data_IF_857376934259
#
_entry.id   IF_857376934259
#
_cell.length_a   1.000
_cell.length_b   1.000
_cell.length_c   1.000
_cell.angle_alpha   90.00
_cell.angle_beta   90.00
_cell.angle_gamma   90.00
#
_symmetry.space_group_name_H-M   'P 1'
#
loop_
_entity.id
_entity.type
_entity.pdbx_description
1 polymer ?
#
# COMPACT_ATOMS: atom_id res chain seq x y z
N UNK A 1 19.97 -1.06 15.53
CA UNK A 1 19.97 -0.58 17.08
C UNK A 1 19.34 0.96 17.13
N UNK A 2 18.82 1.62 15.86
CA UNK A 2 18.17 2.45 16.06
C UNK A 2 16.94 2.65 16.07
N UNK A 3 15.99 1.20 15.52
CA UNK A 3 14.92 0.59 15.38
C UNK A 3 13.92 0.48 16.75
N UNK A 4 15.02 -0.41 17.48
CA UNK A 4 15.32 -0.35 19.04
C UNK A 4 15.04 0.88 19.93
N UNK A 5 15.57 1.43 19.64
CA UNK A 5 15.84 2.96 20.23
C UNK A 5 14.58 3.39 20.47
N UNK A 6 13.89 3.27 18.74
CA UNK A 6 12.20 4.05 18.77
C UNK A 6 11.16 2.92 20.07
N UNK A 7 11.59 1.92 19.44
CA UNK A 7 10.80 0.67 20.52
C UNK A 7 10.41 0.73 21.78
N UNK A 8 11.87 1.31 22.06
CA UNK A 8 12.41 2.03 24.01
C UNK A 8 11.75 2.39 24.10
N UNK A 9 11.63 3.93 23.08
CA UNK A 9 11.00 4.98 23.43
C UNK A 9 9.49 5.19 23.47
N UNK A 10 8.76 4.25 22.87
CA UNK A 10 7.76 3.95 23.13
C UNK A 10 7.04 3.30 24.14
N UNK A 11 8.00 2.52 24.52
CA UNK A 11 7.59 1.75 25.57
C UNK A 11 8.14 2.51 27.19
N UNK A 12 8.35 3.17 26.93
CA UNK A 12 9.23 4.71 28.22
C UNK A 12 7.46 5.65 28.37
N UNK A 13 6.57 5.10 27.88
CA UNK A 13 5.48 6.70 28.13
C UNK A 13 4.86 6.01 28.81
N UNK A 14 3.81 6.63 29.68
CA UNK A 14 3.90 6.69 31.25
C UNK A 14 2.53 5.53 30.80
N UNK A 15 1.33 5.56 29.72
CA UNK A 15 0.51 4.66 29.19
C UNK A 15 0.96 3.75 27.94
N UNK A 16 2.12 3.24 28.11
CA UNK A 16 2.24 3.04 26.87
C UNK A 16 1.80 0.99 26.31
N UNK A 17 0.73 0.72 27.71
CA UNK A 17 0.02 -0.59 27.69
C UNK A 17 -0.96 -0.44 26.60
N UNK A 18 -1.12 1.22 25.94
CA UNK A 18 -2.00 1.65 24.95
C UNK A 18 -1.77 1.61 23.35
N UNK A 19 -0.39 1.74 23.78
CA UNK A 19 0.66 2.03 22.38
C UNK A 19 0.18 0.40 21.67
N UNK A 20 0.55 0.71 20.29
CA UNK A 20 1.08 -0.51 19.46
C UNK A 20 2.22 0.12 18.46
N UNK A 21 3.29 -0.55 18.55
CA UNK A 21 4.39 -0.69 18.03
C UNK A 21 4.02 -1.09 16.42
N UNK A 22 4.67 -0.46 15.26
CA UNK A 22 4.21 -0.74 14.02
C UNK A 22 5.53 -1.04 13.34
N UNK A 23 6.20 -1.61 12.85
CA UNK A 23 7.68 -1.86 11.77
C UNK A 23 6.76 -1.45 10.12
N UNK A 24 6.92 0.03 9.59
CA UNK A 24 6.45 0.10 8.44
C UNK A 24 7.80 -0.26 7.35
N UNK A 25 7.80 -0.90 6.53
CA UNK A 25 8.63 -1.03 5.29
C UNK A 25 7.43 -0.71 3.81
N UNK A 26 8.30 -0.04 3.07
CA UNK A 26 8.08 -0.02 1.71
C UNK A 26 7.94 -1.83 0.82
N UNK A 27 7.70 -1.25 -0.46
CA UNK A 27 7.68 -2.74 -1.23
C UNK A 27 6.48 -4.00 -1.09
N UNK A 28 5.57 -3.23 -0.99
CA UNK A 28 4.58 -4.12 -0.23
C UNK A 28 4.11 -5.56 -1.19
N UNK A 29 4.66 -6.05 -2.90
CA UNK A 29 4.24 -7.05 -2.98
C UNK A 29 5.56 -7.80 -3.26
N UNK A 30 7.11 -7.27 -2.46
CA UNK A 30 7.64 -8.00 -2.70
C UNK A 30 8.42 -8.90 -1.29
N UNK A 31 7.76 -9.78 -1.37
CA UNK A 31 7.98 -10.88 -0.42
C UNK A 31 9.28 -10.84 0.15
N UNK A 32 10.53 -11.41 -1.19
CA UNK A 32 11.90 -11.56 -0.37
C UNK A 32 12.73 -10.89 -0.22
N UNK A 33 12.12 -9.39 -0.67
CA UNK A 33 12.77 -8.06 0.14
C UNK A 33 12.43 -7.72 1.64
N UNK A 34 11.36 -8.04 1.50
CA UNK A 34 10.51 -7.70 3.35
C UNK A 34 11.47 -8.80 3.99
N UNK A 35 10.75 -9.90 3.81
CA UNK A 35 11.80 -11.27 4.42
C UNK A 35 13.45 -10.86 4.67
N UNK A 36 13.75 -10.63 3.48
CA UNK A 36 15.11 -10.65 4.30
C UNK A 36 15.82 -9.28 5.04
N UNK A 37 14.74 -8.30 5.06
CA UNK A 37 15.03 -7.09 6.00
C UNK A 37 14.34 -7.71 7.41
N UNK A 38 13.09 -8.62 7.52
CA UNK A 38 12.21 -9.21 8.76
C UNK A 38 13.75 -9.73 9.73
N UNK A 39 13.92 -11.20 8.92
CA UNK A 39 14.81 -12.01 9.11
C UNK A 39 16.23 -11.50 9.57
N UNK A 40 16.80 -10.76 9.36
CA UNK A 40 18.27 -9.82 9.34
C UNK A 40 17.82 -9.03 10.40
N UNK A 41 16.76 -8.28 10.81
CA UNK A 41 16.71 -7.52 12.06
C UNK A 41 16.19 -8.16 13.43
N UNK A 42 15.61 -9.09 12.95
CA UNK A 42 15.27 -10.58 14.07
C UNK A 42 16.60 -10.89 14.49
N UNK A 43 17.74 -11.20 13.60
CA UNK A 43 19.15 -11.69 13.75
C UNK A 43 19.58 -10.67 14.75
N UNK A 44 19.33 -9.44 14.34
CA UNK A 44 20.40 -8.56 14.93
C UNK A 44 19.50 -8.20 16.56
N UNK A 45 18.76 -8.57 16.76
CA UNK A 45 17.58 -8.15 17.86
C UNK A 45 16.46 -7.73 17.65
N UNK A 46 16.17 -7.44 17.27
CA UNK A 46 14.98 -6.67 16.75
C UNK A 46 13.77 -7.09 17.96
N UNK A 47 13.64 -5.93 18.51
CA UNK A 47 12.85 -5.79 20.04
C UNK A 47 11.45 -6.73 18.85
N UNK A 48 10.47 -6.81 20.17
CA UNK A 48 9.00 -7.10 20.04
C UNK A 48 8.56 -5.82 19.16
N UNK A 49 7.42 -6.32 18.28
CA UNK A 49 6.45 -5.26 17.79
C UNK A 49 5.08 -5.70 17.17
N UNK A 50 4.10 -5.23 17.48
CA UNK A 50 2.50 -5.44 17.47
C UNK A 50 2.31 -5.16 15.94
N UNK A 51 3.18 -4.96 14.84
CA UNK A 51 1.80 -4.83 13.42
C UNK A 51 3.19 -4.66 12.26
N UNK A 52 2.71 -5.24 11.22
CA UNK A 52 3.55 -4.83 10.29
C UNK A 52 2.95 -3.83 8.98
N UNK A 53 3.80 -2.58 8.69
CA UNK A 53 3.10 -1.48 7.87
C UNK A 53 3.80 -1.60 7.04
N UNK A 54 2.86 -1.28 5.27
CA UNK A 54 3.73 -1.62 3.93
C UNK A 54 2.67 -0.73 3.36
N UNK A 55 4.09 0.00 2.45
CA UNK A 55 4.08 0.69 1.05
C UNK A 55 3.28 -0.22 0.09
N UNK A 56 2.16 0.45 -0.42
CA UNK A 56 2.01 -0.42 -2.18
C UNK A 56 1.33 0.58 -3.11
N UNK A 57 1.80 0.84 -4.00
CA UNK A 57 1.43 1.49 -5.11
C UNK A 57 1.63 -0.15 -6.16
N UNK A 58 0.74 0.09 -6.96
CA UNK A 58 0.33 -1.07 -8.05
C UNK A 58 1.37 -0.67 -9.32
N UNK A 59 1.71 0.37 -9.23
CA UNK A 59 2.69 0.68 -10.63
C UNK A 59 4.54 0.64 -10.13
N UNK A 60 4.89 0.65 -9.03
CA UNK A 60 6.05 0.06 -8.37
C UNK A 60 6.13 -0.95 -7.46
N UNK A 61 5.46 -1.54 -6.66
CA UNK A 61 5.64 -2.85 -5.67
C UNK A 61 4.78 -4.13 -5.68
N UNK A 62 5.28 -4.53 -7.25
CA UNK A 62 4.65 -5.58 -7.96
C UNK A 62 3.02 -5.49 -8.45
N UNK A 63 2.39 -6.95 -8.53
CA UNK A 63 0.90 -7.06 -8.90
C UNK A 63 0.30 -6.82 -7.84
N UNK A 64 -1.05 -7.24 -7.98
CA UNK A 64 -1.79 -7.28 -6.75
C UNK A 64 -2.23 -9.05 -6.44
N UNK A 65 -1.58 -9.62 -7.37
CA UNK A 65 -1.38 -11.09 -6.68
C UNK A 65 -0.06 -10.98 -5.85
N UNK A 66 1.15 -10.84 -6.23
CA UNK A 66 2.03 -10.44 -5.46
C UNK A 66 1.76 -9.52 -3.99
N UNK A 67 1.23 -8.51 -4.19
CA UNK A 67 0.75 -8.34 -2.70
C UNK A 67 0.07 -9.54 -1.72
N UNK A 68 -0.90 -10.14 -2.27
CA UNK A 68 -1.74 -10.79 -2.07
C UNK A 68 -1.20 -12.30 -0.93
N UNK A 69 -0.03 -12.49 -2.07
CA UNK A 69 1.06 -13.58 -1.51
C UNK A 69 2.03 -13.10 -0.28
N UNK A 70 2.27 -11.78 -0.35
CA UNK A 70 3.37 -11.30 0.01
C UNK A 70 2.84 -11.31 1.70
N UNK A 71 1.47 -10.82 1.42
CA UNK A 71 1.34 -10.64 3.42
C UNK A 71 0.75 -11.95 3.63
N UNK A 72 0.19 -12.76 3.23
CA UNK A 72 0.01 -13.95 3.17
C UNK A 72 1.00 -14.97 3.99
N UNK A 73 2.23 -14.57 3.24
CA UNK A 73 3.29 -15.09 3.79
C UNK A 73 3.85 -14.38 4.80
N UNK A 74 4.14 -13.53 5.02
CA UNK A 74 4.40 -12.36 6.20
C UNK A 74 3.48 -13.04 7.65
N UNK A 75 2.37 -13.11 7.38
CA UNK A 75 1.44 -13.44 8.38
C UNK A 75 1.70 -14.71 9.10
N UNK A 76 2.09 -15.89 7.91
CA UNK A 76 2.85 -16.91 8.24
C UNK A 76 3.67 -16.94 9.26
N UNK A 77 4.77 -16.48 8.75
CA UNK A 77 5.78 -16.34 9.12
C UNK A 77 6.05 -15.48 10.90
N UNK A 78 5.82 -14.14 10.50
CA UNK A 78 5.81 -13.63 12.21
C UNK A 78 4.92 -13.35 12.41
N UNK A 79 3.28 -14.07 12.46
CA UNK A 79 2.53 -13.58 13.74
C UNK A 79 1.77 -12.40 13.73
N UNK A 80 1.96 -11.82 12.71
CA UNK A 80 1.53 -9.82 13.30
C UNK A 80 0.77 -9.60 11.85
N UNK A 81 -0.12 -8.96 12.88
CA UNK A 81 -1.63 -8.36 11.82
C UNK A 81 -0.20 -7.52 10.30
N UNK A 82 -1.45 -7.12 9.31
CA UNK A 82 -0.41 -6.45 8.94
C UNK A 82 -1.71 -5.33 8.44
N UNK A 83 -1.41 -3.56 8.18
CA UNK A 83 -1.52 -2.91 7.49
C UNK A 83 -0.97 -2.00 6.59
N UNK A 84 -1.61 -1.67 5.29
CA UNK A 84 -1.36 -0.86 4.37
C UNK A 84 -1.09 0.37 4.33
N UNK A 85 -0.19 1.24 4.75
CA UNK A 85 0.31 1.75 5.84
C UNK A 85 -0.11 3.48 4.75
N UNK A 86 0.83 2.84 3.34
CA UNK A 86 0.31 4.21 2.22
C UNK A 86 0.01 3.62 1.00
N UNK A 87 -1.06 3.79 0.15
CA UNK A 87 -1.51 3.52 -0.88
C UNK A 87 -2.23 5.04 -1.73
N UNK A 88 -1.52 5.09 -2.93
CA UNK A 88 -2.75 6.21 -3.83
C UNK A 88 -3.04 5.62 -4.86
N UNK A 89 -3.86 6.72 -5.81
CA UNK A 89 -3.63 5.65 -7.16
C UNK A 89 -4.69 7.67 -8.24
N UNK A 90 -3.78 7.76 -9.00
CA UNK A 90 -4.11 9.33 -9.93
C UNK A 90 -5.86 9.08 -10.19
N UNK A 91 -6.44 9.85 -9.98
CA UNK A 91 -8.07 10.22 -10.79
C UNK A 91 -8.43 10.95 -12.07
N UNK A 92 -7.19 11.26 -12.35
CA UNK A 92 -6.93 11.69 -13.74
C UNK A 92 -5.25 11.87 -14.63
N UNK A 93 -5.45 11.68 -16.23
CA UNK A 93 -3.87 11.74 -16.61
C UNK A 93 -4.01 13.58 -16.66
N UNK A 94 -2.66 14.30 -16.53
CA UNK A 94 -2.42 16.01 -16.93
C UNK A 94 -1.22 15.21 -16.90
N UNK A 95 -0.44 16.37 -17.56
CA UNK A 95 0.57 16.03 -18.56
C UNK A 95 1.97 16.71 -17.27
N UNK A 96 1.62 17.27 -16.15
CA UNK A 96 2.34 17.23 -14.77
C UNK A 96 2.33 16.22 -14.30
N UNK A 97 1.38 15.45 -14.33
CA UNK A 97 0.84 14.16 -12.97
C UNK A 97 1.95 13.23 -12.76
N UNK A 98 1.41 12.42 -12.41
CA UNK A 98 2.13 11.66 -11.46
C UNK A 98 2.25 10.21 -12.19
N UNK A 99 1.04 9.78 -12.87
CA UNK A 99 1.09 8.29 -13.20
C UNK A 99 1.20 8.32 -14.87
N UNK A 100 1.94 8.05 -15.85
CA UNK A 100 2.20 7.64 -16.82
C UNK A 100 1.17 6.46 -17.24
N UNK A 101 1.51 6.23 -18.98
CA UNK A 101 0.72 5.20 -19.41
C UNK A 101 1.79 3.77 -19.32
N UNK A 102 2.27 4.02 -19.00
CA UNK A 102 3.38 2.57 -18.90
C UNK A 102 2.95 2.16 -17.37
N UNK A 103 2.79 3.38 -16.62
CA UNK A 103 2.25 2.74 -14.90
C UNK A 103 1.15 1.99 -14.93
N UNK A 104 -0.01 3.08 -15.81
CA UNK A 104 -1.41 2.81 -15.75
C UNK A 104 -1.72 1.29 -15.96
N UNK A 105 -0.52 0.55 -17.24
CA UNK A 105 -0.76 -0.65 -17.60
C UNK A 105 -0.38 -1.47 -16.80
N UNK A 106 0.58 -1.12 -15.68
CA UNK A 106 0.90 -1.79 -14.91
C UNK A 106 0.29 -2.03 -13.69
N UNK A 107 -0.46 -0.76 -13.27
CA UNK A 107 -1.47 -0.69 -12.27
C UNK A 107 -2.89 -1.86 -12.65
N UNK A 108 -3.05 -1.39 -14.05
CA UNK A 108 -4.12 -2.43 -14.65
C UNK A 108 -5.53 -1.12 -14.73
N UNK A 109 -5.22 -0.07 -14.47
CA UNK A 109 -6.97 0.84 -14.23
C UNK A 109 -6.07 1.74 -14.69
N UNK A 110 -7.27 2.74 -15.80
CA UNK A 110 -6.57 3.95 -16.32
C UNK A 110 -7.07 4.76 -14.86
N UNK A 111 -6.06 6.14 -15.15
CA UNK A 111 -6.29 7.55 -14.08
C UNK A 111 -7.47 8.06 -14.63
N UNK A 112 -8.04 7.30 -13.51
CA UNK A 112 -9.43 8.07 -14.16
C UNK A 112 -10.51 7.94 -12.12
N UNK A 113 -11.51 8.95 -11.89
CA UNK A 113 -12.10 8.48 -10.78
C UNK A 113 -12.22 6.98 -10.31
N UNK A 114 -13.23 6.31 -11.22
CA UNK A 114 -13.36 5.32 -11.27
C UNK A 114 -12.42 4.39 -10.74
N UNK A 115 -11.06 4.02 -11.71
CA UNK A 115 -9.84 3.70 -11.81
C UNK A 115 -8.95 3.79 -10.33
N UNK A 116 -9.27 4.98 -9.74
CA UNK A 116 -8.68 5.08 -8.49
C UNK A 116 -9.34 4.55 -7.66
N UNK A 117 -10.70 4.75 -7.53
CA UNK A 117 -11.71 4.10 -6.95
C UNK A 117 -11.25 2.21 -7.21
N UNK A 118 -11.14 2.02 -7.69
CA UNK A 118 -11.03 0.10 -8.23
C UNK A 118 -9.98 0.01 -7.66
N UNK A 119 -8.35 0.46 -7.81
CA UNK A 119 -7.28 0.26 -7.54
C UNK A 119 -7.62 0.58 -5.50
N UNK A 120 -8.33 0.86 -5.06
CA UNK A 120 -8.52 1.52 -3.88
C UNK A 120 -9.39 -0.28 -3.09
N UNK A 121 -10.33 -0.01 -3.34
CA UNK A 121 -11.43 -1.45 -3.18
C UNK A 121 -10.03 -2.70 -3.66
N UNK A 122 -9.79 -2.81 -4.22
CA UNK A 122 -8.68 -4.09 -4.64
C UNK A 122 -7.83 -3.94 -3.51
N UNK A 123 -6.92 -3.09 -3.27
CA UNK A 123 -6.41 -3.43 -2.03
C UNK A 123 -6.96 -3.17 -0.91
N UNK A 124 -8.22 -2.48 -0.37
CA UNK A 124 -8.36 -2.66 1.02
C UNK A 124 -9.06 -4.09 0.34
N UNK A 125 -9.50 -4.92 -0.41
CA UNK A 125 -10.31 -6.27 -0.14
C UNK A 125 -8.97 -7.14 0.04
N UNK A 126 -7.93 -7.09 -0.48
CA UNK A 126 -6.90 -8.00 -0.59
C UNK A 126 -6.61 -7.97 1.16
N UNK A 127 -6.38 -6.66 1.42
CA UNK A 127 -6.00 -6.39 2.90
C UNK A 127 -7.28 -7.17 3.91
N UNK A 128 -8.43 -7.47 3.67
CA UNK A 128 -9.12 -7.46 4.44
C UNK A 128 -9.52 -9.57 4.15
N UNK A 129 -9.04 -10.02 3.09
CA UNK A 129 -9.02 -11.31 2.94
C UNK A 129 -8.07 -12.44 3.38
N UNK A 130 -6.79 -11.26 4.10
CA UNK A 130 -6.10 -11.85 5.19
C UNK A 130 -6.60 -13.05 6.36
N UNK A 131 -6.29 -14.20 6.06
CA UNK A 131 -6.69 -15.18 7.59
C UNK A 131 -6.89 -14.36 8.77
N UNK A 132 -7.82 -15.14 9.81
CA UNK A 132 -7.77 -14.87 11.05
C UNK A 132 -7.95 -13.17 11.35
N UNK A 133 -8.48 -12.38 10.31
CA UNK A 133 -8.19 -10.87 10.54
C UNK A 133 -6.76 -10.81 10.88
N UNK A 134 -6.46 -10.73 10.06
CA UNK A 134 -4.47 -10.11 10.46
C UNK A 134 -4.68 -8.77 9.48
N UNK A 135 -5.20 -8.82 8.36
CA UNK A 135 -5.76 -7.41 7.85
C UNK A 135 -6.15 -6.15 8.68
N UNK A 136 -5.50 -5.33 8.68
CA UNK A 136 -5.90 -4.15 9.65
C UNK A 136 -6.92 -3.20 8.91
N UNK A 137 -6.40 -2.76 8.06
CA UNK A 137 -6.98 -1.72 6.75
C UNK A 137 -6.25 -1.14 5.70
N UNK A 138 -6.21 0.28 4.98
CA UNK A 138 -5.40 0.42 4.67
C UNK A 138 -5.88 2.17 4.86
N UNK A 139 -4.20 3.10 4.55
CA UNK A 139 -4.46 4.11 4.14
C UNK A 139 -3.91 5.15 3.67
N UNK A 140 -4.60 6.01 2.91
CA UNK A 140 -4.61 6.39 1.71
C UNK A 140 -3.25 7.65 1.89
N UNK A 141 -2.18 7.75 1.20
CA UNK A 141 -1.13 8.69 1.32
C UNK A 141 -1.09 9.73 0.53
N UNK A 142 -1.28 11.00 1.46
CA UNK A 142 -1.76 12.30 1.00
C UNK A 142 -2.90 12.69 0.59
N UNK A 143 -4.11 12.09 1.20
CA UNK A 143 -5.67 11.95 0.66
C UNK A 143 -6.31 13.65 0.40
N UNK A 144 -5.27 14.41 0.72
CA UNK A 144 -6.19 16.07 1.01
C UNK A 144 -5.30 16.93 -0.01
N UNK A 145 -3.99 16.18 -0.85
CA UNK A 145 -3.49 16.92 -2.27
C UNK A 145 -4.71 17.27 -3.09
N UNK A 146 -4.90 18.73 -2.99
CA UNK A 146 -5.41 19.43 -4.18
C UNK A 146 -5.15 20.67 -5.40
N UNK A 147 -5.42 19.72 -6.46
CA UNK A 147 -4.57 20.58 -7.56
C UNK A 147 -4.34 21.93 -7.41
N UNK A 148 -3.72 22.59 -8.02
CA UNK A 148 -3.56 24.02 -8.33
C UNK A 148 -3.20 23.99 -9.61
N UNK A 149 -2.80 25.43 -10.00
CA UNK A 149 -2.99 25.80 -11.03
C UNK A 149 -1.39 25.29 -11.79
N UNK A 150 -0.46 25.45 -10.93
CA UNK A 150 1.01 24.80 -11.03
C UNK A 150 1.35 23.89 -10.57
N UNK A 151 0.44 22.95 -9.79
CA UNK A 151 0.36 21.96 -9.07
C UNK A 151 0.88 20.77 -10.66
N UNK A 152 2.32 20.39 -9.99
CA UNK A 152 2.90 18.97 -10.64
C UNK A 152 3.01 17.43 -9.95
N UNK A 153 3.71 16.89 -10.48
CA UNK A 153 3.66 15.56 -9.50
C UNK A 153 2.44 14.78 -9.00
N UNK A 154 2.90 14.32 -7.53
CA UNK A 154 1.45 14.21 -6.48
C UNK A 154 0.70 15.01 -6.57
N UNK A 155 1.16 15.76 -6.51
CA UNK A 155 -0.23 16.70 -5.93
C UNK A 155 -1.15 17.60 -7.06
N UNK A 156 -0.72 16.97 -8.73
CA UNK A 156 -1.66 17.13 -9.84
C UNK A 156 -2.61 16.11 -9.84
N UNK A 157 -2.65 15.04 -9.03
CA UNK A 157 -3.37 13.74 -9.48
C UNK A 157 -3.51 12.82 -8.49
N UNK A 158 -2.80 12.88 -7.58
CA UNK A 158 -3.21 11.73 -6.80
C UNK A 158 -4.32 11.55 -5.47
N UNK A 159 -4.33 13.28 -4.74
CA UNK A 159 -5.12 13.45 -3.86
C UNK A 159 -6.54 12.88 -4.15
N UNK A 160 -7.96 12.58 -2.64
CA UNK A 160 -8.81 12.34 -2.84
C UNK A 160 -9.62 13.49 -3.28
N UNK A 161 -8.90 15.14 -3.37
CA UNK A 161 -10.21 15.96 -3.75
C UNK A 161 -9.78 16.45 -5.19
N UNK A 162 -10.56 17.09 -6.26
CA UNK A 162 -10.26 17.70 -7.12
C UNK A 162 -10.26 19.13 -6.97
N UNK A 163 -9.95 19.82 -8.17
CA UNK A 163 -9.40 21.07 -7.89
C UNK A 163 -10.42 22.29 -7.35
N UNK A 164 -10.81 22.01 -7.37
CA UNK A 164 -12.62 22.87 -6.69
C UNK A 164 -12.78 22.25 -5.07
N UNK A 165 -11.49 21.26 -4.95
CA UNK A 165 -11.74 20.73 -3.22
C UNK A 165 -13.22 19.46 -2.67
N UNK A 166 -13.80 19.34 -3.89
CA UNK A 166 -14.74 18.69 -4.35
C UNK A 166 -13.81 17.07 -3.79
N UNK A 167 -15.00 16.19 -2.81
CA UNK A 167 -14.50 14.94 -2.72
C UNK A 167 -14.23 14.09 -3.88
N UNK A 168 -13.44 13.41 -3.89
CA UNK A 168 -13.40 12.20 -5.35
C UNK A 168 -13.98 11.22 -5.06
N UNK A 169 -14.46 10.25 -6.01
CA UNK A 169 -14.95 9.21 -6.03
C UNK A 169 -14.54 8.07 -5.36
N UNK A 170 -13.18 8.12 -5.27
CA UNK A 170 -12.19 6.94 -4.53
C UNK A 170 -12.69 7.18 -2.82
N UNK A 171 -12.55 7.98 -2.29
CA UNK A 171 -13.31 8.39 -1.23
C UNK A 171 -14.34 6.78 -0.74
N UNK A 172 -15.00 6.29 -1.88
CA UNK A 172 -16.19 5.53 -1.85
C UNK A 172 -15.30 3.72 -1.21
N UNK A 173 -13.83 3.92 -1.71
CA UNK A 173 -13.37 2.50 -1.41
C UNK A 173 -13.22 2.42 0.16
N UNK A 174 -13.12 3.45 0.83
CA UNK A 174 -13.18 3.59 2.39
C UNK A 174 -14.46 2.72 3.06
N UNK A 175 -15.69 3.33 2.51
CA UNK A 175 -17.02 2.77 2.68
C UNK A 175 -17.20 0.73 2.66
N UNK A 176 -15.74 0.32 3.01
CA UNK A 176 -15.61 -1.48 2.72
C UNK A 176 -15.88 -1.89 3.57
N UNK A 177 -17.00 -2.90 3.46
CA UNK A 177 -17.28 -4.03 4.72
C UNK A 177 -16.42 -5.28 4.16
N UNK A 178 -15.82 -5.80 5.28
CA UNK A 178 -14.94 -6.97 5.43
C UNK A 178 -16.34 -8.03 4.67
N UNK A 179 -17.32 -7.84 5.02
CA UNK A 179 -18.53 -9.26 4.72
C UNK A 179 -19.28 -9.23 3.17
N UNK A 180 -18.41 -8.14 2.19
CA UNK A 180 -19.20 -7.50 1.20
C UNK A 180 -17.96 -8.48 0.01
N UNK A 181 -16.61 -8.67 0.55
CA UNK A 181 -15.52 -9.11 -0.52
C UNK A 181 -15.81 -10.05 -0.41
N UNK A 182 -15.59 -10.91 -1.86
CA UNK A 182 -15.12 -12.22 -2.62
C UNK A 182 -14.03 -11.55 -3.27
N UNK A 183 -12.86 -12.55 -2.72
CA UNK A 183 -11.34 -12.20 -3.37
C UNK A 183 -11.69 -12.96 -4.51
N UNK A 184 -12.27 -14.23 -4.96
CA UNK A 184 -12.46 -15.13 -6.46
C UNK A 184 -12.92 -14.33 -7.25
N UNK A 185 -13.86 -13.04 -6.94
CA UNK A 185 -14.56 -12.35 -7.85
C UNK A 185 -13.51 -11.52 -8.41
N UNK A 186 -12.63 -10.75 -8.16
CA UNK A 186 -11.79 -9.90 -8.41
C UNK A 186 -10.30 -10.99 -8.98
N UNK A 187 -9.89 -11.90 -8.52
CA UNK A 187 -9.07 -12.43 -9.47
C UNK A 187 -9.48 -12.76 -10.82
N UNK A 188 -10.63 -13.16 -11.65
CA UNK A 188 -10.77 -13.32 -12.51
C UNK A 188 -11.01 -12.15 -13.17
N UNK A 189 -11.03 -10.82 -13.08
CA UNK A 189 -10.77 -9.70 -13.44
C UNK A 189 -9.25 -9.04 -13.95
N UNK A 190 -8.48 -9.84 -13.47
CA UNK A 190 -6.70 -9.49 -13.14
C UNK A 190 -6.28 -10.96 -13.31
N UNK A 191 -6.25 -11.17 -14.48
CA UNK A 191 -5.19 -12.16 -15.22
C UNK A 191 -4.65 -11.29 -15.24
N UNK A 192 -3.19 -11.26 -15.02
CA UNK A 192 -2.28 -10.47 -16.10
C UNK A 192 -1.41 -11.01 -17.19
N UNK A 193 -2.30 -10.39 -18.43
CA UNK A 193 -1.52 -10.42 -19.43
C UNK A 193 0.02 -10.58 -19.04
N UNK A 194 1.00 -11.75 -19.88
CA UNK A 194 2.40 -12.35 -19.19
C UNK A 194 3.05 -11.16 -19.65
N UNK A 195 3.79 -10.15 -18.54
CA UNK A 195 4.46 -8.81 -18.82
C UNK A 195 5.52 -9.60 -18.38
N UNK A 196 6.67 -9.99 -19.71
CA UNK A 196 7.69 -10.18 -19.51
C UNK A 196 8.35 -9.32 -18.70
N UNK A 197 9.02 -9.11 -17.82
CA UNK A 197 9.78 -8.37 -16.85
C UNK A 197 10.84 -8.75 -17.36
N UNK A 198 11.37 -7.13 -18.17
CA UNK A 198 12.52 -6.60 -18.04
C UNK A 198 13.11 -6.59 -16.71
N UNK A 199 14.16 -7.60 -16.47
CA UNK A 199 15.12 -7.19 -15.36
C UNK A 199 16.05 -5.81 -15.42
N UNK A 200 15.77 -4.55 -15.69
CA UNK A 200 16.44 -3.57 -15.58
C UNK A 200 16.52 -2.80 -14.09
N UNK A 201 18.00 -2.74 -13.71
CA UNK A 201 18.36 -2.27 -12.25
C UNK A 201 17.62 -1.19 -11.96
N UNK A 202 17.22 -0.80 -11.28
CA UNK A 202 16.44 0.42 -10.48
C UNK A 202 17.36 1.42 -10.47
N UNK A 203 17.12 2.37 -11.26
CA UNK A 203 17.43 3.80 -10.98
C UNK A 203 16.99 4.15 -9.54
N UNK A 204 18.84 4.54 -8.41
CA UNK A 204 19.70 5.03 -7.42
C UNK A 204 18.42 6.48 -7.42
N UNK A 205 17.51 6.18 -6.38
CA UNK A 205 16.45 7.70 -6.30
C UNK A 205 17.58 8.93 -5.40
N UNK A 206 17.28 9.88 -6.13
CA UNK A 206 17.55 11.27 -5.98
C UNK A 206 17.65 11.45 -4.16
#
# INVERSE_FOLDING_TARGET
RLVNAGVRGASSVADSSRMQVMIHLDQGGRYFYLKEWFDGALRAGLMDFDLIGLSYYPFWHGTYTDLKETMERLVEEYRRPIMIVESAYAWRKCEKGFIDEAQERIAGFPASPQGQRRVLELVNGITASLPERMGMGVFYWEPLCQPREDSGGWDANMGLLDENGQVMEGIHAFSFTREGFDPSAWAKVYEPQSLTVHTGTPAALP
#
